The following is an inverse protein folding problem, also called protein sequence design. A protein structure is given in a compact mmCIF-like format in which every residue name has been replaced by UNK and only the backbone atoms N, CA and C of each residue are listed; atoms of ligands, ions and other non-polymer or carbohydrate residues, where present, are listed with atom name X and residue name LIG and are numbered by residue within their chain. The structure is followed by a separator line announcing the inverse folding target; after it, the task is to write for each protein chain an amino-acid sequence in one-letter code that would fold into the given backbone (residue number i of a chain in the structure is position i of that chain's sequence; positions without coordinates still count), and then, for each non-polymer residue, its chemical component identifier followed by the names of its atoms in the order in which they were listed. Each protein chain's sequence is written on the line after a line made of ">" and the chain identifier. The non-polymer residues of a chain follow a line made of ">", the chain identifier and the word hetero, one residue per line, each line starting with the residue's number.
data_IF_654324206912
#
_entry.id   IF_654324206912
#
_cell.length_a   1.000
_cell.length_b   1.000
_cell.length_c   1.000
_cell.angle_alpha   90.00
_cell.angle_beta   90.00
_cell.angle_gamma   90.00
#
_symmetry.space_group_name_H-M   'P 1'
#
loop_
_entity.id
_entity.type
_entity.pdbx_description
1 polymer ?
#
# COMPACT_ATOMS: atom_id res chain seq x y z
N UNK A 1 -16.26 -21.51 27.36
CA UNK A 1 -15.49 -21.16 26.74
C UNK A 1 -16.15 -20.65 25.70
N UNK A 2 -15.10 -19.33 25.75
CA UNK A 2 -15.14 -18.00 25.39
C UNK A 2 -15.04 -18.42 23.60
N UNK A 3 -15.75 -17.77 23.26
CA UNK A 3 -15.44 -17.58 21.68
C UNK A 3 -14.48 -17.27 21.09
N UNK A 4 -14.02 -17.21 20.15
CA UNK A 4 -12.64 -16.49 19.55
C UNK A 4 -13.10 -15.46 19.17
N UNK A 5 -13.94 -15.31 18.92
CA UNK A 5 -14.59 -14.23 17.79
C UNK A 5 -14.94 -13.07 18.99
N UNK A 6 -15.17 -13.21 20.55
CA UNK A 6 -14.98 -11.81 21.29
C UNK A 6 -13.79 -11.37 21.88
N UNK A 7 -12.49 -11.81 21.44
CA UNK A 7 -11.35 -11.40 21.28
C UNK A 7 -10.84 -9.87 20.69
N UNK A 8 -10.44 -9.06 20.96
CA UNK A 8 -10.58 -7.58 20.56
C UNK A 8 -9.21 -7.06 20.50
N UNK A 9 -8.11 -7.17 19.51
CA UNK A 9 -7.12 -6.20 19.51
C UNK A 9 -7.21 -4.88 19.63
N UNK A 10 -6.30 -4.12 20.32
CA UNK A 10 -6.39 -3.11 21.47
C UNK A 10 -5.18 -2.32 21.71
N UNK A 11 -5.04 -0.94 22.28
CA UNK A 11 -3.98 -0.36 22.76
C UNK A 11 -4.58 -0.65 24.43
N UNK A 12 -3.67 -0.91 25.63
CA UNK A 12 -3.25 -0.32 26.78
C UNK A 12 -3.40 1.63 26.62
N UNK A 13 -3.87 2.00 27.68
CA UNK A 13 -3.75 3.76 28.05
C UNK A 13 -2.60 4.28 27.39
N UNK A 14 -1.74 3.46 27.68
CA UNK A 14 -0.24 3.78 27.64
C UNK A 14 0.43 3.82 25.99
N UNK A 15 -0.89 3.06 25.02
CA UNK A 15 -0.22 3.16 23.78
C UNK A 15 0.35 1.62 23.38
N UNK A 16 0.69 0.76 24.41
CA UNK A 16 1.14 -0.38 24.01
C UNK A 16 0.44 -1.57 23.42
N UNK A 17 0.53 -2.29 22.59
CA UNK A 17 -0.75 -3.40 21.97
C UNK A 17 -1.26 -4.53 22.89
N UNK A 18 -2.29 -4.28 23.27
CA UNK A 18 -2.90 -4.94 24.11
C UNK A 18 -4.11 -6.10 23.41
N UNK A 19 -4.64 -7.06 23.82
CA UNK A 19 -6.49 -7.89 23.76
C UNK A 19 -6.74 -7.92 24.57
N UNK A 20 -7.93 -8.02 24.21
CA UNK A 20 -9.23 -7.36 25.53
C UNK A 20 -10.27 -8.79 25.05
N UNK A 21 -10.72 -9.46 26.26
CA UNK A 21 -12.06 -10.25 26.59
C UNK A 21 -12.76 -9.87 27.86
N UNK A 22 -13.89 -9.05 26.78
CA UNK A 22 -14.86 -8.62 28.49
C UNK A 22 -13.96 -7.59 28.73
N UNK A 23 -13.98 -7.46 29.90
CA UNK A 23 -13.32 -6.81 31.41
C UNK A 23 -11.47 -7.06 31.28
N UNK A 24 -11.18 -7.91 30.44
CA UNK A 24 -9.85 -8.74 31.03
C UNK A 24 -9.10 -8.07 30.08
N UNK A 25 -7.91 -7.44 30.25
CA UNK A 25 -6.87 -6.74 29.54
C UNK A 25 -5.63 -7.68 29.19
N UNK A 26 -5.25 -8.24 28.24
CA UNK A 26 -3.99 -9.25 28.33
C UNK A 26 -2.86 -8.17 27.67
N UNK A 27 -1.61 -8.09 27.98
CA UNK A 27 -0.96 -6.76 27.38
C UNK A 27 -0.01 -7.76 26.75
N UNK A 28 0.32 -9.12 26.46
CA UNK A 28 1.21 -9.78 25.70
C UNK A 28 0.39 -11.10 25.29
N UNK A 29 0.76 -11.80 24.38
CA UNK A 29 0.51 -12.81 23.41
C UNK A 29 0.37 -13.60 24.53
N UNK A 30 1.62 -13.97 25.12
CA UNK A 30 1.94 -14.67 26.42
C UNK A 30 0.98 -15.23 27.55
N UNK A 31 0.43 -14.26 27.89
CA UNK A 31 -0.89 -14.13 28.99
C UNK A 31 -2.40 -14.57 28.30
N UNK A 32 -2.51 -13.96 26.74
CA UNK A 32 -3.64 -14.07 26.27
C UNK A 32 -3.77 -15.84 25.44
N UNK A 33 -2.77 -16.94 24.89
CA UNK A 33 -2.44 -17.97 25.07
C UNK A 33 -2.63 -18.94 26.11
N UNK A 34 -2.40 -17.94 27.48
CA UNK A 34 -2.48 -18.62 28.74
C UNK A 34 -3.88 -19.02 29.07
N UNK A 35 -4.44 -17.79 29.23
CA UNK A 35 -5.54 -17.81 29.28
C UNK A 35 -6.94 -18.34 28.08
N UNK A 36 -6.72 -18.07 26.65
CA UNK A 36 -7.33 -18.82 25.83
C UNK A 36 -6.77 -19.49 24.66
N UNK A 37 -6.60 -20.90 25.25
CA UNK A 37 -5.81 -21.78 24.79
C UNK A 37 -6.60 -22.53 23.28
N UNK A 38 -7.63 -22.07 22.97
CA UNK A 38 -8.59 -22.24 21.95
C UNK A 38 -7.84 -21.75 20.56
N UNK A 39 -6.68 -20.55 21.15
CA UNK A 39 -6.06 -19.43 20.11
C UNK A 39 -5.13 -20.84 18.82
N UNK A 40 -4.62 -21.55 19.69
CA UNK A 40 -3.42 -22.61 19.40
C UNK A 40 -4.38 -23.59 18.39
N UNK A 41 -5.83 -23.63 18.53
CA UNK A 41 -6.52 -24.93 17.21
C UNK A 41 -5.79 -24.42 16.13
N UNK A 42 -5.69 -25.56 15.04
CA UNK A 42 -5.56 -25.29 13.60
C UNK A 42 -6.59 -24.62 13.13
N UNK A 43 -7.82 -24.67 13.50
CA UNK A 43 -8.57 -23.68 13.03
C UNK A 43 -9.11 -22.47 12.68
N UNK A 44 -8.05 -21.75 14.20
CA UNK A 44 -8.14 -20.56 15.01
C UNK A 44 -6.81 -19.64 14.15
N UNK A 45 -6.37 -20.58 13.18
CA UNK A 45 -4.98 -20.07 12.78
C UNK A 45 -4.89 -18.35 12.47
N UNK A 46 -5.86 -18.21 11.76
CA UNK A 46 -6.25 -16.45 10.93
C UNK A 46 -6.42 -15.45 12.17
N UNK A 47 -7.19 -16.05 13.25
CA UNK A 47 -7.70 -15.06 14.78
C UNK A 47 -5.76 -15.00 15.54
N UNK A 48 -4.98 -16.21 15.23
CA UNK A 48 -4.01 -16.54 15.71
C UNK A 48 -3.24 -15.56 15.06
N UNK A 49 -3.27 -15.35 13.78
CA UNK A 49 -2.04 -14.61 13.20
C UNK A 49 -2.18 -13.16 13.16
N UNK A 50 -3.66 -12.85 13.52
CA UNK A 50 -4.00 -11.27 13.74
C UNK A 50 -3.41 -11.06 15.37
N UNK A 51 -3.63 -11.54 16.27
CA UNK A 51 -2.98 -10.84 17.61
C UNK A 51 -1.14 -11.35 17.46
N UNK A 52 -1.09 -12.16 16.55
CA UNK A 52 0.85 -12.54 16.79
C UNK A 52 1.43 -11.43 16.47
N UNK A 53 0.86 -10.91 14.73
CA UNK A 53 1.19 -9.69 14.33
C UNK A 53 0.97 -8.36 14.70
N UNK A 54 -0.08 -8.01 15.82
CA UNK A 54 -0.82 -7.32 16.19
C UNK A 54 0.08 -6.98 17.47
N UNK A 55 0.39 -8.04 18.63
CA UNK A 55 1.91 -7.81 19.61
C UNK A 55 3.17 -7.86 19.21
N UNK A 56 3.22 -8.18 17.99
CA UNK A 56 4.89 -7.96 17.21
C UNK A 56 4.97 -6.81 16.54
N UNK A 57 3.95 -6.23 15.52
CA UNK A 57 4.55 -5.10 14.82
C UNK A 57 3.04 -4.50 14.29
N UNK A 58 1.94 -4.00 14.94
CA UNK A 58 0.57 -3.73 14.62
C UNK A 58 0.29 -2.58 13.78
N UNK A 59 1.35 -2.05 13.40
CA UNK A 59 1.89 -0.53 12.84
C UNK A 59 1.99 -1.01 11.30
N UNK A 60 3.19 -1.46 11.83
CA UNK A 60 4.11 -1.83 10.53
C UNK A 60 3.57 -2.54 9.49
N UNK A 61 2.65 -3.71 9.95
CA UNK A 61 2.22 -4.84 8.96
C UNK A 61 1.25 -5.33 9.33
N UNK A 62 0.16 -5.39 8.04
CA UNK A 62 -1.24 -6.21 8.00
C UNK A 62 -1.18 -7.42 7.65
N UNK A 63 -2.19 -8.12 8.38
CA UNK A 63 -1.80 -9.97 7.48
C UNK A 63 -3.06 -10.12 6.92
N UNK A 64 -2.70 -10.63 6.21
CA UNK A 64 -3.45 -11.14 4.89
C UNK A 64 -4.09 -12.13 5.13
N UNK A 65 -5.47 -11.35 5.48
CA UNK A 65 -6.84 -12.49 5.65
C UNK A 65 -7.04 -13.45 4.78
N UNK A 66 -7.51 -12.61 3.34
CA UNK A 66 -7.83 -13.15 1.77
C UNK A 66 -7.42 -12.82 0.80
N UNK A 67 -6.17 -13.68 0.51
CA UNK A 67 -5.51 -13.98 -0.40
C UNK A 67 -5.66 -13.76 -1.93
N UNK A 68 -7.06 -13.87 -1.81
CA UNK A 68 -7.71 -13.21 -3.29
C UNK A 68 -7.79 -11.82 -3.40
N UNK A 69 -8.54 -11.68 -2.04
CA UNK A 69 -9.00 -10.11 -2.04
C UNK A 69 -7.55 -8.92 -2.05
N UNK A 70 -6.56 -9.57 -1.48
CA UNK A 70 -5.23 -9.08 -1.51
C UNK A 70 -4.91 -9.18 -3.22
N UNK A 71 -4.49 -10.31 -3.61
CA UNK A 71 -3.92 -10.36 -5.24
C UNK A 71 -4.71 -9.19 -5.93
N UNK A 72 -5.76 -9.12 -6.12
CA UNK A 72 -6.93 -8.52 -6.65
C UNK A 72 -6.59 -6.74 -6.68
N UNK A 73 -6.73 -6.54 -5.14
CA UNK A 73 -6.02 -4.77 -5.05
C UNK A 73 -5.02 -4.97 -5.19
N UNK A 74 -3.72 -5.42 -5.59
CA UNK A 74 -2.57 -5.63 -5.73
C UNK A 74 -1.97 -5.43 -6.99
N UNK A 75 -2.97 -5.73 -7.93
CA UNK A 75 -3.08 -6.09 -8.94
C UNK A 75 -3.70 -4.64 -10.04
N UNK A 76 -4.46 -4.69 -9.63
CA UNK A 76 -5.20 -2.91 -9.57
C UNK A 76 -5.11 -1.71 -9.53
N UNK A 77 -3.75 -2.11 -8.29
CA UNK A 77 -2.62 -1.44 -7.88
C UNK A 77 -1.76 -0.99 -9.46
N UNK A 78 -1.30 -1.89 -9.55
CA UNK A 78 -0.74 -2.18 -10.81
C UNK A 78 -0.83 -1.43 -11.99
N UNK A 79 -2.02 -2.25 -12.26
CA UNK A 79 -2.71 -1.12 -13.43
C UNK A 79 -3.26 -0.22 -13.24
N UNK A 80 -3.44 0.49 -12.26
CA UNK A 80 -3.13 1.94 -12.39
C UNK A 80 -2.34 2.71 -12.47
N UNK A 81 -1.20 2.43 -12.24
CA UNK A 81 0.06 2.85 -12.30
C UNK A 81 0.73 3.12 -13.92
N UNK A 82 1.12 4.10 -14.33
CA UNK A 82 1.27 4.40 -15.16
C UNK A 82 2.79 4.07 -16.04
N UNK A 83 2.57 3.06 -16.62
CA UNK A 83 4.07 2.28 -16.78
C UNK A 83 5.28 3.08 -17.98
N UNK A 84 4.67 4.12 -18.16
CA UNK A 84 5.40 5.39 -19.18
C UNK A 84 6.08 6.27 -18.41
N UNK A 85 5.43 6.33 -17.07
CA UNK A 85 5.69 7.34 -16.40
C UNK A 85 7.45 6.99 -15.92
N UNK A 86 8.10 8.20 -15.51
CA UNK A 86 10.10 8.35 -15.32
C UNK A 86 9.80 7.77 -13.60
N UNK A 87 10.40 7.45 -13.29
CA UNK A 87 10.66 7.39 -11.81
C UNK A 87 10.59 8.46 -11.30
N UNK A 88 10.60 8.52 -9.63
CA UNK A 88 10.26 9.90 -9.24
C UNK A 88 10.28 9.70 -7.56
N UNK A 89 11.39 10.38 -6.96
CA UNK A 89 11.88 10.28 -5.72
C UNK A 89 10.26 10.39 -4.71
N UNK A 90 10.49 9.56 -3.48
CA UNK A 90 9.12 10.45 -2.70
C UNK A 90 7.81 9.23 -3.61
N UNK A 91 7.72 8.73 -4.72
CA UNK A 91 6.97 8.38 -5.11
C UNK A 91 6.83 6.62 -4.90
N UNK A 92 5.93 6.10 -4.14
CA UNK A 92 5.79 4.67 -4.23
C UNK A 92 5.41 3.92 -5.60
N UNK A 93 5.72 3.43 -6.17
CA UNK A 93 5.07 3.14 -7.62
C UNK A 93 5.44 1.05 -7.01
N UNK A 94 4.09 0.15 -7.18
CA UNK A 94 4.49 -1.42 -7.15
C UNK A 94 5.20 -1.87 -8.15
N UNK A 95 4.71 -1.24 -9.16
CA UNK A 95 5.59 -1.62 -10.62
C UNK A 95 6.88 -1.73 -10.16
N UNK A 96 7.68 -0.57 -9.45
CA UNK A 96 9.09 -0.20 -9.37
C UNK A 96 9.85 -1.46 -8.72
N UNK A 97 8.83 -2.11 -7.79
CA UNK A 97 8.96 -3.34 -7.42
C UNK A 97 8.89 -4.42 -7.56
N UNK A 98 7.76 -5.14 -8.87
CA UNK A 98 7.34 -6.04 -9.33
C UNK A 98 5.81 -6.77 -8.70
N UNK A 99 6.31 -8.12 -9.10
CA UNK A 99 4.59 -8.80 -8.92
C UNK A 99 5.22 -9.92 -7.91
N UNK A 100 4.74 -10.47 -6.79
CA UNK A 100 4.83 -12.05 -5.88
C UNK A 100 4.59 -12.60 -6.79
N UNK A 101 4.80 -14.12 -6.34
CA UNK A 101 4.10 -15.32 -6.89
C UNK A 101 2.61 -15.30 -5.73
N UNK A 102 1.63 -14.68 -6.16
CA UNK A 102 0.31 -15.21 -5.28
C UNK A 102 0.11 -16.37 -4.94
N UNK A 103 0.73 -17.68 -6.10
CA UNK A 103 0.25 -18.82 -5.59
C UNK A 103 0.88 -19.16 -4.30
N UNK A 104 1.72 -18.38 -4.10
CA UNK A 104 2.31 -18.50 -2.26
C UNK A 104 1.35 -17.84 -0.83
N UNK A 105 0.82 -16.89 -1.33
CA UNK A 105 0.18 -15.81 -0.70
C UNK A 105 -0.86 -17.28 -0.01
N UNK A 106 -0.95 -17.80 0.95
CA UNK A 106 -2.12 -18.51 1.17
C UNK A 106 -2.80 -17.80 2.73
N UNK A 107 -4.11 -18.63 3.27
CA UNK A 107 -4.26 -18.31 4.33
C UNK A 107 -3.75 -18.94 5.38
N UNK A 108 -3.56 -18.37 6.59
CA UNK A 108 -2.67 -18.70 8.04
C UNK A 108 -2.63 -20.32 8.22
N UNK A 109 -1.71 -20.87 8.74
CA UNK A 109 -2.08 -22.49 8.85
C UNK A 109 -1.03 -22.70 9.95
N UNK A 110 -1.48 -22.96 11.01
CA UNK A 110 -0.62 -23.29 12.32
C UNK A 110 -0.82 -24.63 11.81
N UNK A 111 0.35 -25.37 12.21
CA UNK A 111 1.51 -26.76 12.39
C UNK A 111 2.37 -27.06 12.99
N UNK A 112 1.85 -27.77 14.34
CA UNK A 112 2.95 -28.41 14.92
C UNK A 112 3.70 -27.91 16.07
N UNK A 113 2.91 -26.34 16.04
CA UNK A 113 3.23 -24.96 17.09
C UNK A 113 3.60 -24.06 16.42
N UNK A 114 3.90 -24.69 15.10
CA UNK A 114 4.80 -22.67 14.37
C UNK A 114 3.41 -22.54 13.38
N UNK A 115 3.13 -21.19 13.44
CA UNK A 115 2.74 -20.35 12.80
C UNK A 115 3.23 -19.79 11.51
N UNK A 116 2.48 -20.16 10.86
CA UNK A 116 3.20 -19.56 9.22
C UNK A 116 1.65 -18.61 8.21
N UNK A 117 2.28 -17.58 8.60
CA UNK A 117 1.04 -16.56 7.69
C UNK A 117 1.50 -15.24 6.70
N UNK A 118 0.92 -14.82 6.16
CA UNK A 118 1.40 -13.48 5.23
C UNK A 118 0.75 -12.41 5.56
N UNK A 119 1.61 -11.25 6.13
CA UNK A 119 1.14 -9.87 6.00
C UNK A 119 1.83 -8.71 5.05
N UNK A 120 1.23 -7.76 4.81
CA UNK A 120 1.52 -6.88 3.91
C UNK A 120 2.43 -5.73 4.79
N UNK A 121 2.95 -5.06 4.83
CA UNK A 121 4.12 -4.31 5.03
C UNK A 121 2.71 -2.49 4.69
N UNK A 122 2.72 -2.50 6.02
CA UNK A 122 1.85 -1.20 5.87
C UNK A 122 1.91 -0.35 5.21
N UNK A 123 2.73 0.12 4.79
CA UNK A 123 3.38 1.63 3.59
C UNK A 123 3.46 1.40 2.48
N UNK A 124 3.69 -0.24 1.73
CA UNK A 124 4.28 -0.24 0.51
C UNK A 124 3.18 -0.77 0.04
N UNK A 125 2.51 -2.13 0.86
CA UNK A 125 1.83 -2.66 0.33
C UNK A 125 2.67 -4.01 -0.13
N UNK A 126 3.88 -4.18 0.35
CA UNK A 126 5.01 -5.41 -0.10
C UNK A 126 4.32 -6.75 0.67
N UNK A 127 4.02 -7.97 0.38
CA UNK A 127 3.87 -9.20 0.86
C UNK A 127 5.12 -9.40 1.52
N UNK A 128 4.67 -10.29 2.32
CA UNK A 128 6.14 -11.21 3.30
C UNK A 128 5.54 -12.30 4.24
N UNK A 129 6.12 -13.07 4.33
CA UNK A 129 6.10 -14.80 4.88
C UNK A 129 5.94 -14.28 6.19
N UNK A 130 5.50 -14.64 7.27
CA UNK A 130 5.69 -14.76 8.56
C UNK A 130 5.60 -15.92 9.31
N UNK A 131 6.68 -16.12 9.95
CA UNK A 131 6.41 -17.46 10.81
C UNK A 131 7.01 -17.06 12.51
N UNK A 132 6.18 -18.22 12.86
CA UNK A 132 6.15 -18.11 14.53
C UNK A 132 6.12 -19.30 15.09
N UNK A 133 7.19 -19.57 16.01
CA UNK A 133 6.49 -20.86 17.33
C UNK A 133 5.83 -20.48 18.25
N UNK A 134 5.25 -20.64 18.07
CA UNK A 134 4.30 -20.18 19.34
C UNK A 134 4.04 -20.71 20.22
N UNK A 135 4.82 -22.41 20.63
CA UNK A 135 4.76 -23.01 21.80
C UNK A 135 6.22 -22.83 22.43
N UNK A 136 7.21 -22.13 21.32
CA UNK A 136 8.31 -21.57 22.37
C UNK A 136 8.18 -19.93 22.06
N UNK A 137 7.11 -19.44 22.03
CA UNK A 137 6.92 -18.02 22.35
C UNK A 137 8.35 -17.26 22.03
N UNK A 138 8.49 -17.32 20.73
CA UNK A 138 9.71 -16.57 20.16
C UNK A 138 9.04 -15.58 19.13
N UNK A 139 9.56 -14.20 18.88
CA UNK A 139 9.15 -13.29 18.14
C UNK A 139 9.22 -13.97 16.67
N UNK A 140 8.11 -13.52 16.22
CA UNK A 140 7.80 -13.90 14.56
C UNK A 140 8.79 -12.87 13.73
N UNK A 141 8.94 -13.70 12.96
CA UNK A 141 9.95 -13.10 11.79
C UNK A 141 9.51 -13.30 10.50
N UNK A 142 9.70 -12.27 10.03
CA UNK A 142 9.08 -11.59 8.84
C UNK A 142 10.14 -11.60 7.47
N UNK A 143 9.65 -12.08 6.61
CA UNK A 143 10.25 -12.44 5.76
C UNK A 143 10.28 -11.65 3.84
N UNK A 144 10.54 -11.15 3.38
CA UNK A 144 10.04 -10.40 2.09
C UNK A 144 9.92 -11.75 1.20
N UNK A 145 8.61 -11.75 0.11
CA UNK A 145 8.65 -12.70 -0.78
C UNK A 145 9.34 -12.33 -1.89
N UNK A 146 9.96 -12.62 -2.88
CA UNK A 146 10.10 -12.88 -3.83
C UNK A 146 9.57 -12.33 -5.17
N UNK A 147 10.29 -10.93 -5.91
CA UNK A 147 9.14 -10.44 -6.75
C UNK A 147 9.25 -10.67 -7.97
N UNK A 148 8.96 -10.45 -9.09
CA UNK A 148 9.35 -10.85 -10.18
C UNK A 148 9.38 -9.55 -10.81
N UNK A 149 10.11 -8.72 -11.96
CA UNK A 149 9.61 -7.66 -13.01
C UNK A 149 7.98 -7.40 -13.03
N UNK A 150 7.88 -6.81 -13.07
CA UNK A 150 6.45 -6.28 -13.96
C UNK A 150 6.06 -6.54 -15.15
N UNK A 151 5.60 -7.15 -15.85
CA UNK A 151 5.66 -6.89 -17.88
C UNK A 151 5.53 -5.44 -18.18
N UNK A 152 6.85 -5.59 -18.78
CA UNK A 152 6.43 -3.48 -19.64
C UNK A 152 5.18 -3.97 -20.59
N UNK A 153 4.63 -2.95 -20.62
CA UNK A 153 3.14 -3.09 -22.35
C UNK A 153 3.69 -3.46 -23.18
N UNK A 154 3.29 -4.12 -24.16
CA UNK A 154 3.78 -4.73 -25.10
C UNK A 154 3.89 -3.68 -26.38
N UNK A 155 5.17 -3.05 -26.44
CA UNK A 155 5.18 -2.05 -27.64
C UNK A 155 4.02 -2.13 -28.69
N UNK A 156 3.21 -1.36 -28.75
CA UNK A 156 2.00 -1.02 -29.88
C UNK A 156 3.16 -1.50 -31.05
N UNK A 157 3.82 -2.25 -31.96
CA UNK A 157 4.25 -1.94 -33.44
C UNK A 157 3.39 -0.43 -33.79
N UNK A 158 3.99 0.71 -33.84
CA UNK A 158 3.61 1.68 -34.56
C UNK A 158 3.17 1.29 -35.93
N UNK A 159 1.67 1.19 -36.65
CA UNK A 159 1.13 1.28 -37.82
C UNK A 159 2.48 1.81 -38.71
N UNK A 160 2.07 0.93 -39.27
CA UNK A 160 3.20 0.93 -40.86
C UNK A 160 2.29 2.70 -41.48
N UNK A 161 2.96 3.94 -41.66
CA UNK A 161 2.20 5.08 -42.03
C UNK A 161 2.35 4.49 -43.66
N UNK A 162 0.85 4.38 -44.05
CA UNK A 162 0.20 4.78 -45.14
C UNK A 162 0.91 5.84 -45.84
N UNK A 163 1.60 5.61 -47.13
CA UNK A 163 2.50 6.97 -47.38
C UNK A 163 1.15 7.87 -48.14
N UNK A 164 0.72 8.90 -47.07
CA UNK A 164 0.14 10.23 -47.31
C UNK A 164 0.08 10.44 -48.50
N UNK A 165 -0.60 10.61 -49.97
CA UNK A 165 -0.58 11.30 -50.86
C UNK A 165 -0.52 12.79 -50.54
N UNK A 166 0.76 13.25 -51.13
CA UNK A 166 1.52 14.47 -50.87
C UNK A 166 0.24 15.61 -51.61
N UNK A 167 -0.66 16.06 -50.88
CA UNK A 167 -1.48 16.81 -51.88
C UNK A 167 -0.82 18.40 -52.56
N UNK A 168 -1.07 18.50 -53.77
CA UNK A 168 -0.05 19.50 -53.88
C UNK A 168 -0.29 20.70 -53.60
N UNK A 169 0.23 21.39 -53.17
CA UNK A 169 0.54 22.90 -52.80
C UNK A 169 0.24 24.20 -54.01
N UNK A 170 -1.26 24.48 -54.03
CA UNK A 170 -0.70 26.05 -55.37
C UNK A 170 0.45 27.08 -54.82
N UNK A 171 1.23 26.78 -55.53
CA UNK A 171 2.22 27.98 -55.24
C UNK A 171 1.72 29.87 -56.03
N UNK A 172 1.96 30.46 -55.53
CA UNK A 172 1.86 32.46 -55.32
C UNK A 172 0.44 32.72 -54.79
N UNK A 173 0.45 33.66 -54.39
CA UNK A 173 1.34 35.04 -54.76
C UNK A 173 1.50 36.48 -53.36
N UNK A 174 2.80 37.11 -53.74
CA UNK A 174 3.22 38.01 -52.84
C UNK A 174 1.79 38.88 -52.79
N UNK A 175 2.16 39.57 -51.52
CA UNK A 175 1.77 41.22 -51.28
C UNK A 175 2.46 41.65 -49.59
N UNK A 176 3.11 42.51 -49.48
CA UNK A 176 3.79 43.18 -48.56
C UNK A 176 3.45 44.56 -48.37
N UNK A 177 3.88 45.90 -48.30
CA UNK A 177 3.59 45.87 -46.24
C UNK A 177 2.92 47.09 -45.67
N UNK A 178 2.09 47.33 -45.23
CA UNK A 178 1.75 48.41 -44.53
C UNK A 178 1.74 48.41 -42.96
N UNK A 179 2.36 50.09 -42.72
CA UNK A 179 2.64 50.57 -41.57
C UNK A 179 2.39 50.28 -39.72
N UNK A 180 2.66 50.41 -39.13
CA UNK A 180 3.01 50.71 -37.23
C UNK A 180 1.71 51.83 -37.04
N UNK A 181 1.22 51.72 -35.56
CA UNK A 181 2.14 51.53 -34.60
C UNK A 181 1.48 50.70 -33.08
N UNK A 182 2.83 50.66 -32.43
CA UNK A 182 2.68 50.47 -30.93
C UNK A 182 1.43 50.96 -29.99
N UNK A 183 0.58 49.70 -28.97
CA UNK A 183 0.43 50.31 -28.09
C UNK A 183 0.55 49.25 -26.66
N UNK A 184 1.55 50.13 -26.26
CA UNK A 184 1.84 49.44 -24.78
C UNK A 184 0.67 49.52 -23.94
N UNK A 185 0.28 48.61 -22.95
CA UNK A 185 -0.39 48.67 -22.01
C UNK A 185 -0.02 47.73 -20.92
N UNK A 186 0.52 48.73 -19.71
CA UNK A 186 0.68 48.20 -18.19
C UNK A 186 0.05 46.97 -17.47
N UNK A 187 0.62 45.91 -17.24
CA UNK A 187 0.78 44.97 -16.25
C UNK A 187 0.27 45.46 -14.52
N UNK A 188 -0.55 46.64 -14.55
CA UNK A 188 -0.13 47.14 -12.89
C UNK A 188 -0.62 46.00 -12.18
N UNK A 189 1.20 46.03 -10.86
CA UNK A 189 1.40 45.25 -10.02
C UNK A 189 -0.23 45.90 -9.01
N UNK A 190 -0.83 44.67 -8.31
CA UNK A 190 -1.50 44.82 -7.41
C UNK A 190 -1.03 44.62 -6.41
N UNK A 191 -0.93 45.52 -4.94
CA UNK A 191 0.01 44.89 -3.92
C UNK A 191 -1.83 44.58 -3.18
N UNK A 192 -1.35 43.40 -2.60
CA UNK A 192 -2.14 42.51 -1.48
C UNK A 192 -2.48 43.57 -0.67
N UNK A 193 -3.72 43.73 0.14
CA UNK A 193 -3.47 44.07 1.62
C UNK A 193 -2.92 43.49 2.74
N UNK A 194 -2.26 43.70 3.51
CA UNK A 194 -1.71 43.62 5.03
C UNK A 194 -3.19 43.97 5.94
N UNK A 195 -3.96 42.83 6.17
CA UNK A 195 -5.21 42.78 7.34
C UNK A 195 -4.64 41.48 7.77
N UNK A 196 -4.10 40.95 8.69
CA UNK A 196 -4.51 39.97 9.86
C UNK A 196 -4.39 40.66 11.25
N UNK A 197 -5.75 40.16 11.36
CA UNK A 197 -6.15 40.89 12.96
C UNK A 197 -4.83 40.05 13.90
N UNK A 198 -4.49 41.07 14.85
CA UNK A 198 -3.71 40.42 16.19
C UNK A 198 -4.59 39.72 16.71
N UNK A 199 -4.12 38.67 17.37
CA UNK A 199 -4.79 37.39 18.23
C UNK A 199 -3.92 37.80 20.04
N UNK A 200 -4.54 39.12 19.92
CA UNK A 200 -4.55 39.34 21.92
C UNK A 200 -4.73 38.14 22.40
N UNK A 201 -3.87 38.05 23.23
CA UNK A 201 -3.65 37.19 24.29
C UNK A 201 -4.44 36.95 25.55
N UNK A 202 -5.24 36.54 25.95
CA UNK A 202 -5.82 36.39 27.85
C UNK A 202 -6.29 34.50 27.80
#
# INVERSE_FOLDING_TARGET
>A
MTAISEIVPGHDPDGTPAAFVGDTCYTGLDQLLDAEPGLLAPDAASDLALYVNHFARDRDFVPIDDPQTYEKTYRARIESEDPAAPWQQNVMRLRDFGMPDFAEIRSAVLENGTLVFFAADALTGLPYRVCADVKRRTAPTYSPLALSPVPAPGRVRPEPRQPQAQAAIPSAATSKPSDAPQAQDETRFTPLPDDLPSLDES
#
